data_IF_191453043248
#
_entry.id   IF_191453043248
#
_cell.length_a   1.000
_cell.length_b   1.000
_cell.length_c   1.000
_cell.angle_alpha   90.00
_cell.angle_beta   90.00
_cell.angle_gamma   90.00
#
_symmetry.space_group_name_H-M   'P 1'
#
loop_
_entity.id
_entity.type
_entity.pdbx_description
1 polymer ?
#
# COMPACT_ATOMS: atom_id res chain seq x y z
N UNK A 1 -18.33 37.19 -110.23
CA UNK A 1 -19.31 38.37 -109.51
C UNK A 1 -20.43 37.98 -108.46
N UNK A 2 -20.30 38.79 -107.90
CA UNK A 2 -20.99 38.45 -106.18
C UNK A 2 -19.73 38.74 -104.94
N UNK A 3 -19.90 39.80 -104.67
CA UNK A 3 -19.11 39.82 -103.13
C UNK A 3 -20.30 39.82 -102.02
N UNK A 4 -20.28 39.09 -101.37
CA UNK A 4 -21.34 38.95 -99.69
C UNK A 4 -19.93 39.74 -98.45
N UNK A 5 -20.10 40.58 -98.36
CA UNK A 5 -19.22 40.79 -96.99
C UNK A 5 -20.30 40.34 -96.32
N UNK A 6 -19.86 39.28 -95.00
CA UNK A 6 -21.07 39.47 -93.54
C UNK A 6 -19.47 39.70 -92.45
N UNK A 7 -20.47 40.54 -91.56
CA UNK A 7 -19.57 41.48 -90.45
C UNK A 7 -19.40 40.72 -88.98
N UNK A 8 -18.53 41.09 -88.59
CA UNK A 8 -18.03 40.23 -87.36
C UNK A 8 -18.97 39.92 -86.24
N UNK A 9 -18.77 39.21 -84.87
CA UNK A 9 -18.81 39.51 -83.59
C UNK A 9 -17.40 39.33 -82.82
N UNK A 10 -16.55 39.62 -81.94
CA UNK A 10 -15.80 39.22 -81.52
C UNK A 10 -16.02 38.60 -80.15
N UNK A 11 -15.42 37.25 -79.89
CA UNK A 11 -15.72 36.60 -78.55
C UNK A 11 -15.00 37.12 -77.52
N UNK A 12 -15.52 37.95 -76.33
CA UNK A 12 -15.28 38.24 -75.04
C UNK A 12 -14.77 37.45 -74.18
N UNK A 13 -13.49 37.37 -73.87
CA UNK A 13 -13.08 36.39 -72.94
C UNK A 13 -13.15 37.08 -71.63
N UNK A 14 -13.89 36.86 -70.56
CA UNK A 14 -13.98 37.21 -69.23
C UNK A 14 -12.76 36.52 -68.76
N UNK A 15 -11.58 37.79 -67.82
CA UNK A 15 -10.90 37.05 -67.31
C UNK A 15 -11.37 36.63 -65.87
N UNK A 16 -11.13 35.47 -65.50
CA UNK A 16 -11.80 34.82 -63.85
C UNK A 16 -10.18 35.85 -63.01
N UNK A 17 -10.68 36.36 -62.32
CA UNK A 17 -9.78 37.49 -61.46
C UNK A 17 -9.62 36.35 -59.67
N UNK A 18 -8.51 35.81 -60.15
CA UNK A 18 -8.19 34.88 -58.82
C UNK A 18 -8.18 35.75 -57.67
N UNK A 19 -9.28 35.94 -56.74
CA UNK A 19 -9.61 36.35 -55.32
C UNK A 19 -8.58 36.16 -55.04
N UNK A 20 -7.42 36.76 -54.47
CA UNK A 20 -6.28 36.90 -52.82
C UNK A 20 -6.87 37.21 -51.67
N UNK A 21 -7.92 36.36 -51.55
CA UNK A 21 -8.39 36.01 -50.08
C UNK A 21 -7.09 36.35 -48.94
N UNK A 22 -6.98 37.53 -48.84
CA UNK A 22 -5.96 37.75 -47.23
C UNK A 22 -7.03 37.16 -46.23
N UNK A 23 -5.91 36.31 -45.53
CA UNK A 23 -6.66 36.30 -43.99
C UNK A 23 -7.46 37.38 -43.39
N UNK A 24 -8.93 37.09 -42.58
CA UNK A 24 -9.25 38.24 -41.77
C UNK A 24 -8.92 38.44 -40.56
N UNK A 25 -8.50 39.43 -40.02
CA UNK A 25 -8.22 39.35 -38.71
C UNK A 25 -9.48 38.25 -37.44
N UNK A 26 -10.31 38.23 -37.60
CA UNK A 26 -11.65 36.85 -37.12
C UNK A 26 -10.74 35.70 -37.27
N UNK A 27 -10.43 35.20 -38.53
CA UNK A 27 -10.03 33.80 -38.50
C UNK A 27 -8.77 33.54 -37.93
N UNK A 28 -7.82 34.52 -37.43
CA UNK A 28 -6.30 34.57 -37.06
C UNK A 28 -7.60 34.28 -35.32
N UNK A 29 -7.97 35.09 -34.93
CA UNK A 29 -8.73 35.27 -33.70
C UNK A 29 -9.80 33.91 -33.41
N UNK A 30 -10.61 33.21 -34.03
CA UNK A 30 -11.08 31.87 -33.81
C UNK A 30 -9.87 30.68 -34.13
N UNK A 31 -9.20 30.74 -34.59
CA UNK A 31 -7.75 29.96 -35.23
C UNK A 31 -6.75 29.85 -33.36
N UNK A 32 -6.66 31.14 -32.79
CA UNK A 32 -6.00 31.28 -31.69
C UNK A 32 -7.10 30.41 -31.03
N UNK A 33 -8.17 30.71 -30.64
CA UNK A 33 -9.37 30.25 -29.67
C UNK A 33 -9.41 29.03 -29.52
N UNK A 34 -9.52 28.61 -30.60
CA UNK A 34 -9.68 27.03 -31.23
C UNK A 34 -8.35 26.10 -30.31
N UNK A 35 -6.93 26.47 -30.68
CA UNK A 35 -6.26 26.15 -30.27
C UNK A 35 -6.34 26.08 -28.65
N UNK A 36 -6.23 27.50 -28.16
CA UNK A 36 -6.49 27.89 -26.87
C UNK A 36 -7.13 26.50 -26.19
N UNK A 37 -8.21 26.10 -26.83
CA UNK A 37 -9.37 25.47 -26.11
C UNK A 37 -8.60 23.79 -26.55
N UNK A 38 -7.99 23.62 -27.18
CA UNK A 38 -7.76 22.01 -27.57
C UNK A 38 -6.29 21.84 -26.60
N UNK A 39 -5.26 23.00 -26.48
CA UNK A 39 -4.17 22.84 -25.13
C UNK A 39 -4.57 22.75 -24.13
N UNK A 40 -5.99 23.57 -23.86
CA UNK A 40 -6.45 23.02 -22.35
C UNK A 40 -7.31 22.21 -22.06
N UNK A 41 -7.69 21.74 -23.07
CA UNK A 41 -8.03 19.95 -23.02
C UNK A 41 -7.15 18.81 -23.21
N UNK A 42 -6.47 19.41 -23.64
CA UNK A 42 -5.00 18.24 -23.31
C UNK A 42 -4.20 18.23 -22.47
N UNK A 43 -3.82 19.42 -21.78
CA UNK A 43 -3.52 19.86 -20.46
C UNK A 43 -3.81 19.21 -19.28
N UNK A 44 -5.58 19.29 -19.91
CA UNK A 44 -6.52 18.91 -18.06
C UNK A 44 -6.54 17.58 -18.41
N UNK A 45 -6.50 16.85 -19.21
CA UNK A 45 -6.70 15.36 -19.43
C UNK A 45 -5.28 15.17 -18.97
N UNK A 46 -3.84 15.74 -19.61
CA UNK A 46 -2.64 14.68 -18.97
C UNK A 46 -2.52 15.38 -17.73
N UNK A 47 -2.98 16.24 -16.96
CA UNK A 47 -3.19 16.37 -15.21
C UNK A 47 -3.81 15.56 -14.78
N UNK A 48 -4.76 14.94 -15.21
CA UNK A 48 -5.97 14.09 -14.35
C UNK A 48 -4.81 13.01 -14.95
N UNK A 49 -4.58 12.45 -15.92
CA UNK A 49 -4.04 11.09 -15.47
C UNK A 49 -2.79 11.00 -14.85
N UNK A 50 -1.87 11.91 -14.76
CA UNK A 50 -0.53 11.60 -13.65
C UNK A 50 -0.91 11.63 -12.32
N UNK A 51 -2.00 12.96 -11.75
CA UNK A 51 -3.02 12.54 -10.41
C UNK A 51 -3.64 11.46 -10.27
N UNK A 52 -3.71 10.87 -11.48
CA UNK A 52 -4.63 8.84 -10.93
C UNK A 52 -3.36 8.15 -10.74
N UNK A 53 -2.05 8.42 -11.23
CA UNK A 53 -1.31 7.67 -11.64
C UNK A 53 -0.43 7.78 -10.03
N UNK A 54 -0.32 8.62 -9.55
CA UNK A 54 0.30 9.34 -8.40
C UNK A 54 -0.42 8.63 -6.88
N UNK A 55 -1.80 8.84 -7.02
CA UNK A 55 -2.61 7.78 -6.13
C UNK A 55 -2.78 6.92 -6.51
N UNK A 56 -2.46 6.20 -7.32
CA UNK A 56 -2.55 4.43 -7.60
C UNK A 56 -1.57 3.81 -7.45
N UNK A 57 -0.35 4.93 -7.12
CA UNK A 57 1.09 3.93 -7.02
C UNK A 57 1.25 4.36 -5.46
N UNK A 58 0.55 5.64 -4.62
CA UNK A 58 1.41 5.84 -2.93
C UNK A 58 0.05 4.50 -2.23
N UNK A 59 -1.20 4.30 -2.90
CA UNK A 59 -2.33 4.01 -2.43
C UNK A 59 -1.89 2.48 -2.82
N UNK A 60 -0.93 1.77 -3.73
CA UNK A 60 -0.43 0.75 -3.99
C UNK A 60 0.41 0.01 -3.13
N UNK A 61 1.46 1.15 -2.46
CA UNK A 61 2.93 0.74 -1.63
C UNK A 61 2.12 0.74 -0.24
N UNK A 62 1.19 1.12 0.14
CA UNK A 62 0.96 1.33 1.43
C UNK A 62 -0.19 0.37 1.83
N UNK A 63 -0.74 -0.48 0.94
CA UNK A 63 -1.31 -2.13 0.57
C UNK A 63 -0.58 -2.88 0.36
N UNK A 64 0.43 -3.06 -0.45
CA UNK A 64 1.56 -4.08 -0.29
C UNK A 64 2.39 -4.03 0.89
N UNK A 65 2.76 -3.22 1.74
CA UNK A 65 3.41 -3.80 3.02
C UNK A 65 2.29 -3.92 3.77
N UNK A 66 1.34 -3.44 4.21
CA UNK A 66 0.26 -4.18 4.94
C UNK A 66 -0.18 -5.50 4.97
N UNK A 67 -0.22 -5.53 3.34
CA UNK A 67 -0.17 -7.16 2.78
C UNK A 67 0.68 -7.97 3.33
N UNK A 68 2.35 -7.64 2.52
CA UNK A 68 3.23 -8.38 3.06
C UNK A 68 3.33 -8.41 4.89
N UNK A 69 3.05 -7.25 5.81
CA UNK A 69 3.17 -7.68 7.43
C UNK A 69 1.82 -8.43 8.10
N UNK A 70 0.93 -8.35 7.03
CA UNK A 70 -0.29 -9.30 7.79
C UNK A 70 0.32 -10.34 7.87
N UNK A 71 0.23 -11.20 5.80
CA UNK A 71 1.13 -12.30 5.79
C UNK A 71 2.12 -13.19 6.42
N UNK A 72 3.03 -12.39 7.14
CA UNK A 72 4.35 -12.45 7.62
C UNK A 72 3.78 -12.95 9.23
N UNK A 73 3.22 -12.10 9.74
CA UNK A 73 2.35 -12.71 11.46
C UNK A 73 1.52 -13.46 10.78
N UNK A 74 1.07 -13.59 10.22
CA UNK A 74 -0.22 -14.98 10.07
C UNK A 74 1.42 -16.34 9.85
N UNK A 75 2.19 -16.05 9.52
CA UNK A 75 3.37 -17.59 9.36
C UNK A 75 3.75 -17.55 10.60
N UNK A 76 4.18 -16.33 11.14
CA UNK A 76 5.20 -16.57 12.44
C UNK A 76 4.17 -17.44 13.41
N UNK A 77 3.03 -16.88 13.50
CA UNK A 77 1.42 -17.60 14.29
C UNK A 77 1.38 -18.67 13.85
N UNK A 78 1.32 -19.05 12.36
CA UNK A 78 1.22 -20.53 12.09
C UNK A 78 2.42 -21.20 12.54
N UNK A 79 3.57 -20.95 12.84
CA UNK A 79 4.66 -21.63 13.15
C UNK A 79 5.12 -21.30 14.74
N UNK A 80 4.07 -20.86 15.02
CA UNK A 80 4.46 -20.51 16.27
C UNK A 80 5.02 -22.07 17.52
N UNK A 81 6.16 -21.82 17.86
CA UNK A 81 6.74 -22.95 19.15
C UNK A 81 6.57 -22.68 20.11
N UNK A 82 5.69 -23.77 21.24
CA UNK A 82 5.84 -23.63 22.42
C UNK A 82 5.88 -25.56 23.14
N UNK A 83 6.76 -25.16 24.19
CA UNK A 83 6.63 -26.69 24.69
C UNK A 83 6.61 -26.09 26.28
N UNK A 84 5.84 -26.61 27.44
CA UNK A 84 5.19 -26.35 28.57
C UNK A 84 6.78 -27.20 29.30
N UNK A 85 6.90 -25.73 30.62
CA UNK A 85 8.13 -26.19 31.43
C UNK A 85 9.49 -25.35 30.87
N UNK A 86 9.58 -24.92 29.44
CA UNK A 86 10.61 -24.22 28.72
C UNK A 86 10.22 -22.78 28.83
N UNK A 87 10.64 -21.60 29.65
CA UNK A 87 10.46 -20.19 30.27
C UNK A 87 10.41 -19.64 28.95
N UNK A 88 11.94 -20.25 28.11
CA UNK A 88 12.13 -19.41 26.82
C UNK A 88 11.71 -19.59 25.28
N UNK A 89 10.29 -20.44 25.59
CA UNK A 89 9.75 -20.85 23.99
C UNK A 89 7.77 -20.58 25.07
N UNK A 90 7.80 -18.82 24.88
CA UNK A 90 6.38 -18.65 25.32
C UNK A 90 5.62 -18.17 23.70
N UNK A 91 4.47 -17.50 24.18
CA UNK A 91 3.92 -16.88 23.64
C UNK A 91 2.54 -16.17 24.29
N UNK A 92 3.19 -14.63 24.22
CA UNK A 92 2.41 -13.74 25.25
C UNK A 92 1.92 -12.98 24.18
N UNK A 93 0.66 -12.16 24.75
CA UNK A 93 -0.16 -11.24 24.38
C UNK A 93 -0.68 -10.16 25.64
N UNK A 94 -0.46 -9.00 24.96
CA UNK A 94 -0.99 -7.58 26.08
C UNK A 94 -1.55 -7.06 25.38
N UNK A 95 -2.44 -7.16 26.11
CA UNK A 95 -3.42 -5.83 25.76
C UNK A 95 -2.93 -4.29 26.07
N UNK A 96 -2.56 -3.33 25.40
CA UNK A 96 -2.33 -2.21 25.29
C UNK A 96 -2.78 -1.30 24.63
N UNK A 97 -2.92 -0.06 24.54
CA UNK A 97 -3.38 1.27 23.83
C UNK A 97 -2.36 2.59 24.55
N UNK A 98 -2.27 2.85 23.07
CA UNK A 98 -1.70 4.37 22.71
C UNK A 98 -2.70 5.55 22.26
N UNK A 99 -3.37 6.42 22.99
CA UNK A 99 -4.15 7.52 23.32
C UNK A 99 -5.77 6.56 22.68
N UNK A 100 -5.80 5.64 23.16
CA UNK A 100 -7.15 5.24 22.63
C UNK A 100 -7.13 4.60 21.82
N UNK A 101 -6.28 4.79 20.98
CA UNK A 101 -5.59 3.76 19.36
C UNK A 101 -5.29 1.93 20.20
N UNK A 102 -5.43 1.20 19.80
CA UNK A 102 -5.27 -0.56 19.98
C UNK A 102 -3.72 -0.65 19.87
N UNK A 103 -3.02 -0.49 20.33
CA UNK A 103 -1.35 -1.05 20.17
C UNK A 103 -0.90 -2.45 20.61
N UNK A 104 -1.66 -3.29 20.85
CA UNK A 104 -1.11 -4.66 21.33
C UNK A 104 0.48 -5.29 21.19
N UNK A 105 1.24 -5.68 22.50
CA UNK A 105 2.19 -6.45 21.94
C UNK A 105 2.08 -8.07 21.78
N UNK A 106 2.53 -8.63 20.86
CA UNK A 106 2.45 -10.01 20.56
C UNK A 106 4.39 -10.55 21.06
N UNK A 107 4.50 -11.18 21.56
CA UNK A 107 5.35 -12.07 21.63
C UNK A 107 5.69 -13.79 21.47
N UNK A 108 6.04 -14.03 20.51
CA UNK A 108 6.48 -15.73 20.10
C UNK A 108 7.56 -16.28 19.80
N UNK A 109 7.75 -17.43 19.96
CA UNK A 109 8.78 -18.57 19.34
C UNK A 109 8.35 -18.89 18.23
N UNK A 110 9.08 -18.93 17.12
CA UNK A 110 8.49 -19.49 15.66
C UNK A 110 9.84 -19.97 14.84
N UNK A 111 9.48 -20.72 13.89
CA UNK A 111 10.96 -20.89 13.29
C UNK A 111 11.66 -20.09 12.82
N UNK A 112 13.23 -20.09 12.84
CA UNK A 112 14.28 -18.92 12.29
C UNK A 112 13.67 -18.83 10.64
N UNK A 113 14.00 -17.46 9.86
CA UNK A 113 13.62 -17.67 8.44
C UNK A 113 15.25 -18.33 8.08
N UNK A 114 15.32 -18.70 6.56
CA UNK A 114 16.91 -19.70 6.06
C UNK A 114 16.98 -18.25 6.30
N UNK A 115 18.90 -18.42 6.96
CA UNK A 115 20.05 -17.76 7.16
C UNK A 115 20.77 -17.98 5.78
N UNK A 116 21.41 -16.74 4.86
CA UNK A 116 22.74 -17.23 4.58
C UNK A 116 23.52 -17.22 4.96
N UNK A 117 23.81 -16.63 6.37
CA UNK A 117 25.38 -16.53 7.05
C UNK A 117 25.61 -17.88 8.03
N UNK A 118 27.40 -17.80 7.49
CA UNK A 118 27.65 -19.07 7.89
C UNK A 118 27.50 -19.91 9.49
N UNK A 119 27.03 -18.48 9.89
CA UNK A 119 27.28 -18.52 11.61
C UNK A 119 26.01 -19.59 12.03
N UNK A 120 26.32 -20.31 13.04
CA UNK A 120 25.99 -20.93 13.80
C UNK A 120 24.25 -20.05 14.18
N UNK A 121 23.49 -20.68 14.08
CA UNK A 121 22.18 -19.96 14.03
C UNK A 121 21.20 -20.87 14.58
N UNK A 122 19.96 -20.57 15.59
CA UNK A 122 19.18 -21.24 15.89
C UNK A 122 17.81 -21.48 15.20
N UNK A 123 17.81 -22.77 14.80
CA UNK A 123 16.33 -23.09 14.02
C UNK A 123 15.15 -22.18 14.38
N UNK A 124 15.20 -21.79 15.94
CA UNK A 124 14.16 -21.06 16.58
C UNK A 124 14.47 -19.48 16.85
N UNK A 125 13.35 -18.62 16.42
CA UNK A 125 13.83 -17.06 17.03
C UNK A 125 12.64 -16.75 17.73
N UNK A 126 13.03 -15.85 18.77
CA UNK A 126 11.53 -14.83 19.65
C UNK A 126 11.54 -14.12 18.80
N UNK A 127 10.58 -13.65 18.27
CA UNK A 127 9.72 -12.75 17.72
C UNK A 127 9.49 -11.61 18.74
N UNK A 128 9.23 -9.99 18.55
CA UNK A 128 7.93 -9.13 19.40
C UNK A 128 7.80 -7.99 18.25
N UNK A 129 6.77 -7.99 18.92
CA UNK A 129 5.76 -7.13 18.00
C UNK A 129 5.58 -6.10 19.16
N UNK A 130 5.56 -4.58 18.64
CA UNK A 130 5.11 -3.76 19.54
C UNK A 130 4.68 -2.15 19.02
N UNK A 131 4.10 -1.60 19.26
CA UNK A 131 3.15 0.32 18.62
C UNK A 131 4.70 0.51 19.19
N UNK A 132 5.31 1.08 18.29
CA UNK A 132 5.94 2.53 18.84
C UNK A 132 5.51 3.71 18.40
N UNK A 133 5.72 5.10 18.96
CA UNK A 133 5.06 6.49 18.83
C UNK A 133 6.51 7.01 18.15
N UNK A 134 6.56 7.61 17.07
CA UNK A 134 7.42 8.91 16.91
C UNK A 134 6.63 9.51 15.63
N UNK A 135 6.89 11.03 15.79
CA UNK A 135 6.62 12.14 15.68
C UNK A 135 4.82 12.42 15.44
N UNK A 136 4.07 11.39 16.27
CA UNK A 136 2.60 11.24 16.22
C UNK A 136 1.96 10.61 15.15
N UNK A 137 3.07 9.36 14.65
CA UNK A 137 2.42 8.37 14.12
C UNK A 137 3.00 7.23 14.83
N UNK A 138 1.67 6.30 14.22
CA UNK A 138 2.17 4.93 15.21
C UNK A 138 2.80 3.98 14.02
N UNK A 139 3.96 3.29 14.84
CA UNK A 139 4.90 2.77 13.58
C UNK A 139 4.73 1.06 14.51
N UNK A 140 4.57 0.12 14.13
CA UNK A 140 4.45 -1.42 14.33
C UNK A 140 6.17 -1.85 14.16
N UNK A 141 6.56 -2.06 15.21
CA UNK A 141 8.16 -2.49 15.13
C UNK A 141 8.30 -3.84 15.44
N UNK A 142 9.02 -4.55 14.81
CA UNK A 142 9.46 -5.80 15.02
C UNK A 142 11.07 -6.00 15.43
N UNK A 143 11.01 -6.74 16.52
CA UNK A 143 12.06 -7.37 16.87
C UNK A 143 12.31 -9.00 16.85
N UNK A 144 13.91 -9.58 16.29
CA UNK A 144 14.06 -10.95 16.37
C UNK A 144 15.47 -11.11 16.71
N UNK A 145 14.94 -12.27 17.49
CA UNK A 145 16.15 -12.50 18.94
C UNK A 145 16.56 -14.02 18.64
N UNK A 146 17.76 -14.48 18.10
CA UNK A 146 18.10 -15.92 18.43
C UNK A 146 18.18 -16.11 19.79
N UNK A 147 17.34 -17.40 20.03
CA UNK A 147 16.58 -17.80 20.71
C UNK A 147 18.36 -18.20 22.01
N UNK A 148 19.29 -18.87 21.32
CA UNK A 148 20.61 -19.31 22.22
C UNK A 148 22.14 -18.32 21.49
N UNK A 149 21.58 -17.64 20.88
CA UNK A 149 22.50 -16.19 20.45
C UNK A 149 22.54 -15.38 21.77
N UNK A 150 23.99 -14.66 21.33
CA UNK A 150 24.29 -13.02 22.77
C UNK A 150 24.49 -11.99 21.38
N UNK A 151 23.35 -12.29 21.08
CA UNK A 151 23.09 -10.80 20.30
C UNK A 151 22.30 -10.10 20.57
N UNK A 152 22.75 -8.64 21.14
CA UNK A 152 21.00 -7.53 21.40
C UNK A 152 20.46 -7.42 20.26
N UNK A 153 19.25 -7.66 20.06
CA UNK A 153 18.35 -7.60 18.70
C UNK A 153 18.27 -6.21 18.33
N UNK A 154 18.20 -5.73 17.50
CA UNK A 154 17.84 -4.27 17.06
C UNK A 154 16.15 -4.10 16.26
N UNK A 155 15.56 -3.30 17.12
CA UNK A 155 14.07 -3.15 16.69
C UNK A 155 14.29 -2.37 15.22
N UNK A 156 13.32 -2.68 14.11
CA UNK A 156 13.29 -2.08 13.04
C UNK A 156 11.76 -2.17 12.79
N UNK A 157 11.24 -0.94 12.28
CA UNK A 157 10.02 -0.26 11.59
C UNK A 157 9.73 -1.89 10.57
N UNK A 158 8.76 -2.80 11.18
CA UNK A 158 7.96 -3.37 10.34
C UNK A 158 6.97 -2.44 9.50
N UNK A 159 6.43 -1.88 8.95
CA UNK A 159 5.53 -0.75 8.99
C UNK A 159 5.54 0.53 9.68
N UNK A 160 5.64 1.49 8.95
CA UNK A 160 5.66 3.09 9.72
C UNK A 160 4.62 3.51 10.23
N UNK A 161 3.42 3.58 8.91
CA UNK A 161 2.49 3.88 9.46
C UNK A 161 1.30 3.61 9.45
N UNK A 162 0.76 3.26 10.96
CA UNK A 162 -0.41 2.45 10.97
C UNK A 162 -1.11 3.15 12.46
N UNK A 163 -2.09 2.95 12.53
CA UNK A 163 -3.51 3.70 13.23
C UNK A 163 -3.75 2.64 14.26
N UNK A 164 -3.60 0.98 14.33
CA UNK A 164 -3.56 0.50 15.60
C UNK A 164 -3.28 -0.67 15.29
N UNK A 165 -3.03 -1.62 16.08
CA UNK A 165 -2.72 -2.86 15.80
C UNK A 165 -3.51 -3.93 17.21
N UNK A 166 -4.04 -4.58 16.54
CA UNK A 166 -4.86 -5.72 18.34
C UNK A 166 -4.64 -7.18 17.60
N UNK A 167 -4.10 -7.69 18.90
CA UNK A 167 -4.20 -9.31 18.68
C UNK A 167 -4.93 -9.84 19.67
N UNK A 168 -5.89 -10.58 19.36
CA UNK A 168 -6.83 -11.47 19.99
C UNK A 168 -6.70 -12.90 20.24
N UNK A 169 -6.57 -13.43 21.16
CA UNK A 169 -6.54 -14.97 21.25
C UNK A 169 -7.99 -15.99 21.21
N UNK A 170 -8.11 -16.70 20.80
CA UNK A 170 -9.42 -17.30 20.73
C UNK A 170 -9.04 -18.83 21.69
N UNK A 171 -10.23 -18.56 23.16
CA UNK A 171 -10.07 -19.93 23.94
C UNK A 171 -11.67 -20.33 24.12
N UNK A 172 -11.56 -21.50 23.83
CA UNK A 172 -13.18 -22.21 24.67
C UNK A 172 -14.36 -21.32 24.15
N UNK A 173 -14.31 -21.29 22.78
CA UNK A 173 -15.75 -20.34 22.52
C UNK A 173 -15.48 -18.40 22.42
N UNK A 174 -14.28 -17.80 22.98
CA UNK A 174 -14.60 -16.61 22.99
C UNK A 174 -12.84 -16.26 22.69
N UNK A 175 -13.10 -15.01 22.59
CA UNK A 175 -12.02 -14.18 22.17
C UNK A 175 -11.50 -13.27 23.11
N UNK A 176 -10.05 -13.23 23.66
CA UNK A 176 -9.54 -12.80 24.77
C UNK A 176 -8.25 -11.62 24.25
N UNK A 177 -7.99 -10.73 24.72
CA UNK A 177 -7.22 -9.68 24.28
C UNK A 177 -5.72 -10.13 24.81
N UNK A 178 -5.62 -10.87 25.64
CA UNK A 178 -4.61 -10.98 26.59
C UNK A 178 -4.34 -12.49 26.92
N UNK A 179 -3.22 -13.22 26.30
CA UNK A 179 -2.26 -13.99 26.30
C UNK A 179 -1.23 -14.55 27.54
N UNK A 180 -1.15 -15.62 27.79
CA UNK A 180 0.60 -16.09 28.78
C UNK A 180 0.60 -17.31 28.92
N UNK A 181 1.05 -17.76 27.99
CA UNK A 181 1.89 -18.86 28.13
C UNK A 181 1.91 -20.20 29.33
N UNK A 182 2.72 -18.63 30.19
CA UNK A 182 3.37 -19.12 31.75
C UNK A 182 2.15 -19.06 32.74
N UNK A 183 0.91 -18.04 32.30
CA UNK A 183 -0.48 -18.68 33.21
C UNK A 183 -1.34 -19.77 32.47
N UNK A 184 -1.24 -19.89 30.89
CA UNK A 184 -1.96 -20.95 30.42
C UNK A 184 -1.23 -21.72 29.85
N UNK A 185 -0.76 -22.98 30.41
CA UNK A 185 0.11 -23.30 30.00
C UNK A 185 0.06 -24.26 28.58
N UNK A 186 -0.52 -23.84 27.07
CA UNK A 186 -1.08 -23.93 26.14
C UNK A 186 -1.09 -22.63 25.47
N UNK A 187 -0.59 -23.18 24.17
CA UNK A 187 -0.87 -22.18 22.54
C UNK A 187 -2.71 -21.77 22.70
N UNK A 188 -2.72 -20.44 22.32
CA UNK A 188 -4.32 -20.40 21.88
C UNK A 188 -4.55 -21.42 20.96
N UNK A 189 -5.89 -21.79 20.58
CA UNK A 189 -6.29 -22.41 19.62
C UNK A 189 -6.35 -21.56 18.13
N UNK A 190 -6.99 -20.15 17.86
CA UNK A 190 -6.52 -19.09 17.22
C UNK A 190 -6.07 -18.11 17.61
N UNK A 191 -5.58 -16.74 16.30
CA UNK A 191 -5.06 -15.81 16.99
C UNK A 191 -5.58 -15.03 15.53
N UNK A 192 -6.15 -14.12 16.18
CA UNK A 192 -6.45 -12.73 14.87
C UNK A 192 -6.27 -11.38 15.29
N UNK A 193 -5.55 -10.94 14.13
CA UNK A 193 -4.11 -9.92 14.08
C UNK A 193 -5.19 -8.90 13.10
N UNK A 194 -5.35 -7.18 14.30
CA UNK A 194 -6.25 -6.67 13.28
C UNK A 194 -5.23 -5.20 13.30
N UNK A 195 -4.63 -5.07 11.95
CA UNK A 195 -4.21 -3.76 11.48
C UNK A 195 -4.83 -2.49 11.31
N UNK A 196 -4.69 -1.89 11.77
CA UNK A 196 -6.03 0.22 11.45
C UNK A 196 -4.79 0.35 10.88
N UNK A 197 -5.16 1.10 9.38
CA UNK A 197 -4.56 1.81 8.75
C UNK A 197 -5.46 3.27 7.90
N UNK A 198 -4.01 4.07 7.50
CA UNK A 198 -5.02 5.11 6.97
C UNK A 198 -5.07 4.82 5.38
N UNK A 199 -6.44 4.64 4.46
CA UNK A 199 -6.61 4.57 3.42
C UNK A 199 -7.32 5.85 2.90
N UNK A 200 -6.53 6.85 2.70
CA UNK A 200 -6.81 8.19 1.78
C UNK A 200 -7.32 9.24 3.08
N UNK A 201 -8.26 9.11 2.79
CA UNK A 201 -9.28 9.94 4.35
C UNK A 201 -9.93 9.07 5.66
N UNK A 202 -9.97 7.85 5.11
CA UNK A 202 -10.62 6.92 6.02
C UNK A 202 -9.68 5.96 6.39
N UNK A 203 -10.22 5.70 7.95
CA UNK A 203 -8.90 4.52 8.82
C UNK A 203 -10.01 3.10 8.35
N UNK A 204 -9.47 2.18 7.81
CA UNK A 204 -9.69 0.98 7.52
C UNK A 204 -8.76 -0.18 8.22
N UNK A 205 -9.92 -0.99 8.53
CA UNK A 205 -8.95 -2.23 9.67
C UNK A 205 -9.02 -3.17 8.68
N UNK A 206 -7.99 -4.45 8.84
CA UNK A 206 -7.85 -5.43 8.09
C UNK A 206 -7.21 -6.47 8.73
N UNK A 207 -7.84 -7.38 9.50
CA UNK A 207 -7.61 -8.60 9.81
C UNK A 207 -7.76 -10.00 9.18
N UNK A 208 -6.74 -10.40 9.86
CA UNK A 208 -6.24 -12.35 9.56
C UNK A 208 -6.30 -12.93 10.70
N UNK A 209 -6.83 -14.15 10.60
CA UNK A 209 -6.75 -15.62 11.39
C UNK A 209 -5.67 -16.24 11.35
N UNK A 210 -5.15 -16.75 12.53
CA UNK A 210 -3.75 -17.77 12.36
C UNK A 210 -3.92 -19.11 13.13
N UNK A 211 -3.31 -19.71 12.83
CA UNK A 211 -3.69 -21.16 13.93
C UNK A 211 -2.23 -21.76 14.31
N UNK A 212 -1.59 -21.34 15.24
CA UNK A 212 -0.76 -21.86 16.27
C UNK A 212 -0.94 -23.36 15.45
N UNK A 213 0.08 -24.19 14.89
CA UNK A 213 0.58 -25.40 14.76
C UNK A 213 1.36 -26.43 15.80
N UNK A 214 0.97 -26.98 17.02
CA UNK A 214 1.73 -27.47 17.92
C UNK A 214 2.40 -28.73 16.66
N UNK A 215 3.82 -28.52 17.26
CA UNK A 215 4.64 -29.56 16.77
C UNK A 215 5.33 -30.17 17.87
#
# INVERSE_FOLDING_TARGET
MASAAVFQRPSRRHPTVRGSSGFTLLEVLVAMLLLVIVAGALYSSYFTVLRARERADEGGEQRRELRGTLDLLRREIDGAFYRSGDRRLRFVVEDRDVFGRPASTLELVTAAPPSADERPASDLVLVKYGVKEKERQLALNREATDLFGSMKPLPYPQMESIEGFLVECYDSGKWVRSWNTELSPKLPERVRITLTVRDGEQTAAYSVQARPRVR
#
